data_IF_610804064475
#
_entry.id   IF_610804064475
#
_cell.length_a   1.000
_cell.length_b   1.000
_cell.length_c   1.000
_cell.angle_alpha   90.00
_cell.angle_beta   90.00
_cell.angle_gamma   90.00
#
_symmetry.space_group_name_H-M   'P 1'
#
loop_
_entity.id
_entity.type
_entity.pdbx_description
1 polymer ?
#
# COMPACT_ATOMS: atom_id res chain seq x y z
N UNK A 1 0.32 14.44 -0.93
CA UNK A 1 1.89 13.18 -1.29
C UNK A 1 2.71 13.64 0.25
N UNK A 2 3.02 12.76 1.07
CA UNK A 2 3.76 13.21 2.37
C UNK A 2 5.14 12.85 1.70
N UNK A 3 6.02 14.08 1.42
CA UNK A 3 7.38 13.84 1.15
C UNK A 3 8.17 12.80 2.39
N UNK A 4 8.69 11.46 1.95
CA UNK A 4 9.62 10.60 2.72
C UNK A 4 10.86 10.26 1.71
N UNK A 5 12.11 11.24 1.80
CA UNK A 5 12.76 11.15 0.49
C UNK A 5 13.42 9.99 1.09
N UNK A 6 13.65 9.73 2.16
CA UNK A 6 14.38 8.58 3.17
C UNK A 6 13.45 7.52 3.11
N UNK A 7 12.58 7.27 3.18
CA UNK A 7 11.42 6.27 3.01
C UNK A 7 11.59 5.58 4.42
N UNK A 8 11.65 6.23 5.67
CA UNK A 8 11.79 6.33 7.32
C UNK A 8 10.36 6.01 7.27
N UNK A 9 9.33 6.04 7.10
CA UNK A 9 7.73 6.35 6.86
C UNK A 9 6.89 5.00 6.31
N UNK A 10 8.00 4.98 5.01
CA UNK A 10 7.28 4.00 4.45
C UNK A 10 7.65 2.19 5.47
N UNK A 11 9.34 2.66 5.69
CA UNK A 11 9.78 1.14 6.20
C UNK A 11 8.99 1.00 7.38
N UNK A 12 8.84 2.29 8.49
CA UNK A 12 8.28 1.78 9.59
C UNK A 12 6.74 1.37 9.56
N UNK A 13 5.51 0.95 8.86
CA UNK A 13 5.11 0.42 8.15
C UNK A 13 5.06 -1.05 7.76
N UNK A 14 6.60 -1.45 7.95
CA UNK A 14 6.79 -3.04 7.19
C UNK A 14 6.82 -3.11 5.85
N UNK A 15 6.73 -2.08 5.08
CA UNK A 15 6.59 -2.16 3.96
C UNK A 15 7.87 -2.17 3.23
N UNK A 16 8.39 -2.39 2.06
CA UNK A 16 9.49 -2.78 1.86
C UNK A 16 9.54 -2.76 0.42
N UNK A 17 11.10 -3.30 -0.32
CA UNK A 17 10.82 -3.12 -2.06
C UNK A 17 10.70 -4.60 -1.94
N UNK A 18 10.58 -5.19 -3.18
CA UNK A 18 9.98 -6.36 -3.73
C UNK A 18 10.13 -6.94 -4.97
N UNK A 19 11.45 -7.34 -5.50
CA UNK A 19 12.12 -7.38 -6.70
C UNK A 19 10.88 -8.58 -7.10
N UNK A 20 10.95 -10.25 -6.42
CA UNK A 20 10.47 -11.65 -7.13
C UNK A 20 8.90 -11.13 -7.30
N UNK A 21 7.74 -10.18 -6.54
CA UNK A 21 6.89 -9.53 -7.04
C UNK A 21 6.74 -8.94 -7.68
N UNK A 22 7.69 -8.09 -8.32
CA UNK A 22 7.42 -6.89 -9.33
C UNK A 22 7.54 -7.72 -10.77
N UNK A 23 9.04 -8.35 -11.12
CA UNK A 23 9.59 -8.72 -11.92
C UNK A 23 8.98 -10.68 -12.20
N UNK A 24 8.17 -10.37 -12.12
CA UNK A 24 7.32 -12.20 -12.48
C UNK A 24 7.78 -12.13 -13.67
N UNK A 25 8.26 -13.25 -14.18
CA UNK A 25 8.99 -13.79 -15.52
C UNK A 25 7.73 -13.83 -16.21
N UNK A 26 6.63 -14.25 -16.14
CA UNK A 26 5.11 -14.21 -16.76
C UNK A 26 5.21 -12.84 -17.44
N UNK A 27 5.43 -11.84 -16.84
CA UNK A 27 5.13 -10.50 -17.15
C UNK A 27 6.58 -9.94 -18.02
N UNK A 28 7.36 -10.48 -17.87
CA UNK A 28 8.84 -9.86 -18.13
C UNK A 28 8.21 -10.85 -19.84
N UNK A 29 7.96 -11.67 -19.92
CA UNK A 29 7.72 -12.21 -21.07
C UNK A 29 6.33 -11.75 -22.08
N UNK A 30 5.48 -11.64 -21.13
CA UNK A 30 4.40 -10.85 -22.31
C UNK A 30 5.32 -9.49 -23.05
N UNK A 31 6.08 -8.90 -21.93
CA UNK A 31 6.54 -8.00 -22.57
C UNK A 31 7.65 -7.83 -23.84
N UNK A 32 7.84 -9.12 -23.72
CA UNK A 32 9.08 -9.30 -24.61
C UNK A 32 8.34 -9.60 -26.32
N UNK A 33 6.58 -9.71 -26.53
CA UNK A 33 5.83 -10.09 -27.78
C UNK A 33 4.99 -8.37 -27.59
N UNK A 34 5.99 -7.34 -27.26
CA UNK A 34 5.36 -6.36 -27.69
C UNK A 34 6.37 -5.87 -28.96
N UNK A 35 7.69 -5.71 -29.56
CA UNK A 35 8.35 -5.30 -30.18
C UNK A 35 8.06 -6.29 -31.66
N UNK A 36 7.57 -7.88 -31.17
CA UNK A 36 7.09 -9.11 -31.48
C UNK A 36 5.32 -8.43 -33.14
N UNK A 37 4.85 -7.69 -32.07
CA UNK A 37 3.60 -7.30 -32.34
C UNK A 37 3.55 -5.83 -32.73
N UNK A 38 4.58 -5.02 -33.32
CA UNK A 38 5.04 -4.13 -33.54
C UNK A 38 4.12 -2.78 -32.76
N UNK A 39 4.35 -3.46 -31.32
CA UNK A 39 3.21 -2.67 -30.28
C UNK A 39 4.33 -1.63 -29.42
N UNK A 40 4.47 -0.25 -29.64
CA UNK A 40 5.36 0.42 -28.51
C UNK A 40 5.42 0.37 -27.31
N UNK A 41 6.43 0.50 -26.16
CA UNK A 41 6.75 0.33 -25.20
C UNK A 41 5.61 1.46 -24.55
N UNK A 42 4.94 1.62 -23.28
CA UNK A 42 4.62 2.85 -23.02
C UNK A 42 5.46 3.00 -22.32
N UNK A 43 5.76 4.54 -22.77
CA UNK A 43 6.13 6.10 -22.38
C UNK A 43 6.07 6.07 -20.82
N UNK A 44 7.00 5.39 -20.02
CA UNK A 44 6.54 5.79 -18.41
C UNK A 44 7.24 6.42 -17.97
N UNK A 45 6.60 7.39 -17.56
CA UNK A 45 7.05 8.71 -17.20
C UNK A 45 8.46 8.52 -16.16
N UNK A 46 9.51 9.61 -15.96
CA UNK A 46 10.45 9.41 -15.00
C UNK A 46 10.21 9.06 -13.49
N UNK A 47 9.29 10.14 -13.19
CA UNK A 47 8.46 9.83 -11.76
C UNK A 47 8.33 8.35 -11.65
N UNK A 48 8.05 7.60 -12.22
CA UNK A 48 7.06 6.27 -12.12
C UNK A 48 8.44 5.37 -11.84
N UNK A 49 9.55 5.52 -12.70
CA UNK A 49 10.58 5.01 -12.56
C UNK A 49 11.52 5.16 -11.12
N UNK A 50 11.11 6.16 -10.24
CA UNK A 50 11.62 6.10 -8.85
C UNK A 50 11.33 5.04 -7.98
N UNK A 51 10.35 4.00 -8.60
CA UNK A 51 10.20 3.33 -7.05
C UNK A 51 9.28 2.22 -7.80
N UNK A 52 9.86 1.80 -8.68
CA UNK A 52 8.90 0.43 -9.30
C UNK A 52 8.85 -0.81 -8.60
N UNK A 53 9.28 -0.87 -7.52
CA UNK A 53 9.85 -1.96 -6.12
C UNK A 53 9.03 -1.59 -5.12
N UNK A 54 8.15 -0.57 -4.65
CA UNK A 54 7.84 -0.62 -4.06
C UNK A 54 6.16 -0.70 -3.83
N UNK A 55 6.36 -2.02 -2.54
CA UNK A 55 5.31 -2.69 -1.90
C UNK A 55 3.49 -1.89 -2.21
N UNK A 56 2.33 -2.14 -2.04
CA UNK A 56 1.60 -1.40 -1.93
C UNK A 56 0.84 -1.91 -0.65
N UNK A 57 -0.15 -1.06 0.10
CA UNK A 57 -0.95 -1.51 1.49
C UNK A 57 -1.52 -0.41 1.82
N UNK A 58 -2.61 -1.15 2.31
CA UNK A 58 -4.03 -0.31 3.24
C UNK A 58 -4.02 -0.23 5.00
N UNK A 59 -3.63 1.18 5.09
CA UNK A 59 -3.50 1.51 6.54
C UNK A 59 -4.60 2.39 7.30
N UNK A 60 -4.59 2.01 8.35
CA UNK A 60 -5.89 2.92 8.92
C UNK A 60 -4.90 3.68 9.97
N UNK A 61 -5.59 4.56 10.60
CA UNK A 61 -4.36 5.55 11.66
C UNK A 61 -5.69 6.52 12.48
N UNK A 62 -5.46 6.15 13.74
CA UNK A 62 -5.63 7.22 14.68
C UNK A 62 -5.51 8.49 14.48
N UNK A 63 -5.89 9.62 14.99
CA UNK A 63 -5.57 11.31 15.13
C UNK A 63 -4.52 11.54 15.93
N UNK A 64 -4.20 10.53 16.78
CA UNK A 64 -2.51 10.24 17.24
C UNK A 64 -1.57 9.50 16.54
N UNK A 65 -1.83 9.04 15.53
CA UNK A 65 -1.19 8.61 14.61
C UNK A 65 -0.83 6.80 15.47
N UNK A 66 -1.62 6.34 15.97
CA UNK A 66 -1.83 4.88 15.83
C UNK A 66 -2.28 4.14 15.09
N UNK A 67 -1.38 2.97 14.80
CA UNK A 67 -2.16 2.08 13.35
C UNK A 67 -3.32 0.71 14.08
N UNK A 68 -4.67 1.93 13.51
CA UNK A 68 -5.61 1.02 13.81
C UNK A 68 -6.12 -0.37 12.81
N UNK A 69 -5.10 -0.20 11.58
CA UNK A 69 -5.19 -1.53 10.79
C UNK A 69 -4.04 -1.43 9.79
N UNK A 70 -3.55 -2.63 9.47
CA UNK A 70 -2.14 -2.51 9.15
C UNK A 70 -2.81 -4.03 7.80
N UNK A 71 -2.72 -3.38 6.45
CA UNK A 71 -3.05 -4.76 5.56
C UNK A 71 -1.74 -4.50 4.50
N UNK A 72 -0.99 -5.09 4.31
CA UNK A 72 0.38 -5.02 3.67
C UNK A 72 0.06 -5.81 2.20
N UNK A 73 -0.18 -5.40 0.94
CA UNK A 73 -1.02 -5.94 -0.12
C UNK A 73 -0.02 -6.62 -0.99
N UNK A 74 -0.58 -8.36 -1.01
CA UNK A 74 0.29 -9.15 -1.86
C UNK A 74 0.30 -9.40 -3.12
N UNK A 75 -0.74 -8.71 -3.84
CA UNK A 75 -1.07 -8.26 -4.89
C UNK A 75 -1.40 -7.13 -5.45
N UNK A 76 -1.93 -6.22 -6.50
CA UNK A 76 -2.27 -4.91 -6.67
C UNK A 76 -3.72 -5.04 -6.49
N UNK A 77 -4.46 -6.63 -6.45
CA UNK A 77 -5.82 -6.77 -6.32
C UNK A 77 -6.24 -6.99 -4.74
N UNK A 78 -5.05 -7.41 -4.20
CA UNK A 78 -5.74 -7.72 -2.36
C UNK A 78 -5.28 -6.51 -1.78
N UNK A 79 -6.64 -5.71 -1.94
CA UNK A 79 -7.05 -4.82 -1.14
C UNK A 79 -7.87 -5.36 -0.13
N UNK A 80 -8.45 -4.80 1.03
CA UNK A 80 -9.16 -4.97 2.38
C UNK A 80 -10.39 -4.43 1.54
N UNK A 81 -12.09 -4.75 1.80
CA UNK A 81 -13.29 -4.20 1.49
C UNK A 81 -13.52 -2.90 1.99
N UNK A 82 -14.63 -1.67 1.58
CA UNK A 82 -14.91 -0.98 2.29
C UNK A 82 -15.47 -1.31 3.53
N UNK A 83 -16.56 -2.23 3.80
CA UNK A 83 -17.00 -2.88 5.22
C UNK A 83 -16.07 -3.03 6.02
N UNK A 84 -14.31 -4.01 5.74
CA UNK A 84 -13.90 -3.92 6.59
C UNK A 84 -13.22 -2.88 7.25
N UNK A 85 -12.49 -2.01 6.32
CA UNK A 85 -11.98 -1.08 7.04
C UNK A 85 -13.48 0.18 7.69
N UNK A 86 -14.43 -0.25 7.28
CA UNK A 86 -15.53 1.02 8.51
C UNK A 86 -15.69 -0.08 9.26
N UNK A 87 -15.74 -1.45 9.79
CA UNK A 87 -16.06 -1.86 11.07
C UNK A 87 -14.63 -1.36 11.83
N UNK A 88 -13.52 -1.80 11.21
CA UNK A 88 -12.02 -1.24 12.28
C UNK A 88 -12.74 0.69 12.63
N UNK A 89 -12.80 0.73 12.35
CA UNK A 89 -13.29 2.56 12.42
C UNK A 89 -14.18 2.45 13.35
N UNK A 90 -15.52 1.94 13.20
CA UNK A 90 -16.82 2.40 14.25
C UNK A 90 -16.18 0.94 15.27
N UNK A 91 -15.41 0.56 15.20
CA UNK A 91 -14.98 0.04 16.80
C UNK A 91 -13.71 0.67 17.72
N UNK A 92 -13.44 1.22 16.75
CA UNK A 92 -12.21 2.49 17.62
C UNK A 92 -12.76 3.86 17.93
N UNK A 93 -14.25 4.47 17.09
CA UNK A 93 -14.87 5.16 17.85
C UNK A 93 -15.35 4.57 19.34
N UNK A 94 -15.95 3.84 18.93
CA UNK A 94 -16.47 2.90 19.66
C UNK A 94 -15.49 2.77 21.34
N UNK A 95 -14.73 2.15 21.28
CA UNK A 95 -14.08 2.30 22.36
C UNK A 95 -13.33 3.23 23.11
N UNK A 96 -13.15 4.57 22.49
CA UNK A 96 -13.22 6.10 22.86
C UNK A 96 -14.08 6.60 23.96
N UNK A 97 -15.50 6.07 23.75
CA UNK A 97 -16.25 6.21 24.43
C UNK A 97 -16.38 5.69 26.37
N UNK A 98 -16.05 4.49 25.72
CA UNK A 98 -15.45 3.74 27.07
C UNK A 98 -14.40 4.44 28.04
N UNK A 99 -13.37 4.82 27.68
CA UNK A 99 -12.42 5.74 28.58
C UNK A 99 -12.57 7.06 29.00
N UNK A 100 -13.71 7.84 28.38
CA UNK A 100 -13.86 9.11 29.28
C UNK A 100 -14.96 8.82 30.40
N UNK A 101 -15.64 7.56 30.83
CA UNK A 101 -16.59 7.47 31.77
C UNK A 101 -15.90 7.14 32.95
N UNK A 102 -14.08 6.97 33.34
CA UNK A 102 -14.13 6.22 34.40
C UNK A 102 -13.27 7.48 34.75
N UNK A 103 -13.38 9.04 34.78
CA UNK A 103 -12.89 9.72 35.48
C UNK A 103 -13.85 11.06 35.57
N UNK A 104 -14.93 10.38 36.90
CA UNK A 104 -15.21 11.69 38.14
C UNK A 104 -15.95 10.52 38.97
#
# INVERSE_FOLDING_TARGET
>A
MLLDPQRKIYRSFGLGSSYSKVLKFDCLLKFSEYPRSSRDFPDIPSRLLEDLYQMGGDFLLDDAGTVLLSHPSKSPLDRPSVSDILKVAEEADGNTEQHEVQKE
#
